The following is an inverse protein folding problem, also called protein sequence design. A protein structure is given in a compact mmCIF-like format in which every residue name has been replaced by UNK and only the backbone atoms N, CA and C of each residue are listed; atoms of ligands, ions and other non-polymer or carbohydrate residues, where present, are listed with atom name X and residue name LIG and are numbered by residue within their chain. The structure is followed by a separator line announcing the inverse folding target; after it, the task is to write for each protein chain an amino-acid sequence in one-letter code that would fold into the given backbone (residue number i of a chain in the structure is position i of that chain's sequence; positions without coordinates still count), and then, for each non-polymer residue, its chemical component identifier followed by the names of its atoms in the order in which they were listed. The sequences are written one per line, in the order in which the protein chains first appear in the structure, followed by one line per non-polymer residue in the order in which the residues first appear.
data_IF_543842430355
#
_entry.id   IF_543842430355
#
_cell.length_a   1.000
_cell.length_b   1.000
_cell.length_c   1.000
_cell.angle_alpha   90.00
_cell.angle_beta   90.00
_cell.angle_gamma   90.00
#
_symmetry.space_group_name_H-M   'P 1'
#
loop_
_entity.id
_entity.type
_entity.pdbx_description
1 polymer ?
#
# COMPACT_ATOMS: atom_id res chain seq x y z
N UNK A 1 9.26 1.96 -35.71
CA UNK A 1 8.44 3.14 -36.02
C UNK A 1 7.61 3.24 -34.29
N UNK A 2 7.86 4.54 -33.51
CA UNK A 2 7.15 4.06 -32.28
C UNK A 2 5.92 5.35 -32.61
N UNK A 3 5.06 4.61 -32.14
CA UNK A 3 3.91 5.90 -32.29
C UNK A 3 3.86 6.44 -31.14
N UNK A 4 4.09 7.98 -31.65
CA UNK A 4 4.66 9.25 -30.09
C UNK A 4 3.41 9.40 -29.94
N UNK A 5 3.25 9.05 -28.44
CA UNK A 5 1.19 9.07 -28.01
C UNK A 5 1.53 10.81 -27.76
N UNK A 6 0.24 11.07 -28.27
CA UNK A 6 0.09 12.29 -28.40
C UNK A 6 0.02 13.09 -26.82
N UNK A 7 0.47 14.02 -26.45
CA UNK A 7 -0.30 14.50 -24.88
C UNK A 7 -1.45 14.80 -24.88
N UNK A 8 -1.79 13.61 -24.42
CA UNK A 8 -3.19 14.11 -24.29
C UNK A 8 -3.56 15.03 -22.99
N UNK A 9 -4.03 16.20 -22.89
CA UNK A 9 -3.98 16.79 -22.21
C UNK A 9 -4.99 16.56 -20.67
N UNK A 10 -4.46 16.15 -19.62
CA UNK A 10 -5.17 15.31 -19.01
C UNK A 10 -6.75 15.81 -18.49
N UNK A 11 -7.04 15.10 -18.81
CA UNK A 11 -8.62 14.81 -18.77
C UNK A 11 -9.18 15.31 -17.41
N UNK A 12 -10.49 15.63 -17.04
CA UNK A 12 -10.58 16.32 -16.06
C UNK A 12 -11.25 15.50 -15.00
N UNK A 13 -11.00 15.43 -13.81
CA UNK A 13 -11.46 14.50 -12.75
C UNK A 13 -13.26 14.18 -13.11
N UNK A 14 -13.90 15.32 -13.37
CA UNK A 14 -15.38 15.12 -13.90
C UNK A 14 -15.92 14.47 -14.71
N UNK A 15 -15.07 14.25 -15.71
CA UNK A 15 -15.09 13.51 -17.15
C UNK A 15 -14.99 12.14 -16.59
N UNK A 16 -14.05 11.52 -15.98
CA UNK A 16 -13.61 10.19 -15.53
C UNK A 16 -15.15 10.23 -14.48
N UNK A 17 -15.15 10.84 -13.75
CA UNK A 17 -16.55 10.87 -13.05
C UNK A 17 -17.94 10.27 -13.68
N UNK A 18 -17.77 10.86 -15.22
CA UNK A 18 -19.10 10.75 -15.92
C UNK A 18 -18.92 9.56 -16.83
N UNK A 19 -17.83 9.19 -16.74
CA UNK A 19 -17.42 7.59 -17.48
C UNK A 19 -18.50 6.35 -16.96
N UNK A 20 -19.31 5.78 -17.32
CA UNK A 20 -20.07 4.82 -17.40
C UNK A 20 -19.26 3.30 -16.73
N UNK A 21 -18.17 3.16 -17.44
CA UNK A 21 -17.37 2.36 -17.20
C UNK A 21 -16.50 2.18 -15.72
N UNK A 22 -16.08 3.58 -15.26
CA UNK A 22 -15.21 3.99 -13.72
C UNK A 22 -16.44 4.09 -12.82
N UNK A 23 -17.98 4.20 -13.06
CA UNK A 23 -19.15 4.66 -12.26
C UNK A 23 -19.54 2.80 -11.80
N UNK A 24 -19.50 2.04 -12.86
CA UNK A 24 -19.73 0.86 -12.77
C UNK A 24 -19.01 -0.02 -11.79
N UNK A 25 -17.47 0.89 -12.15
CA UNK A 25 -16.35 -0.26 -10.93
C UNK A 25 -16.17 0.88 -9.16
N UNK A 26 -16.65 1.64 -9.50
CA UNK A 26 -17.09 2.63 -8.18
C UNK A 26 -18.13 1.68 -7.47
N UNK A 27 -18.85 1.41 -8.35
CA UNK A 27 -20.44 0.80 -7.53
C UNK A 27 -20.56 -0.82 -6.93
N UNK A 28 -19.26 -1.33 -8.00
CA UNK A 28 -19.32 -3.00 -7.39
C UNK A 28 -17.76 -3.38 -6.41
N UNK A 29 -17.42 -1.76 -6.38
CA UNK A 29 -15.75 -1.87 -5.51
C UNK A 29 -16.32 -1.88 -3.66
N UNK A 30 -17.30 -2.91 -3.78
CA UNK A 30 -17.60 -2.77 -2.00
C UNK A 30 -17.99 -4.61 -1.88
N UNK A 31 -18.29 -4.73 -0.34
CA UNK A 31 -18.58 -6.14 -0.18
C UNK A 31 -20.00 -6.18 -0.40
N UNK A 32 -20.63 -5.77 0.36
CA UNK A 32 -22.38 -5.60 0.12
C UNK A 32 -22.81 -4.30 -0.64
N UNK A 33 -24.29 -4.93 -0.98
CA UNK A 33 -24.92 -3.78 -2.43
C UNK A 33 -26.36 -3.74 -1.62
N UNK A 34 -26.45 -2.31 -1.43
CA UNK A 34 -27.71 -1.71 -0.72
C UNK A 34 -28.86 -1.82 -2.26
N UNK A 35 -29.86 -1.89 -1.48
CA UNK A 35 -30.83 -1.63 -3.32
C UNK A 35 -30.99 -0.97 -4.22
N UNK A 36 -30.38 0.30 -3.81
CA UNK A 36 -30.27 2.41 -4.46
C UNK A 36 -28.55 1.24 -5.30
N UNK A 37 -27.72 0.76 -4.62
CA UNK A 37 -26.76 -0.05 -5.90
C UNK A 37 -26.78 -0.67 -6.76
N UNK A 38 -28.27 -1.44 -6.35
CA UNK A 38 -28.36 -2.72 -7.47
C UNK A 38 -29.17 -1.82 -8.37
N UNK A 39 -29.63 -0.72 -8.24
CA UNK A 39 -30.46 -0.35 -9.03
C UNK A 39 -29.06 0.37 -10.13
N UNK A 40 -28.45 1.21 -9.47
CA UNK A 40 -27.65 2.15 -9.94
C UNK A 40 -26.72 0.72 -11.05
N UNK A 41 -26.41 0.14 -10.54
CA UNK A 41 -25.61 -0.82 -11.00
C UNK A 41 -26.64 -1.59 -12.70
N UNK A 42 -27.91 -1.62 -12.74
CA UNK A 42 -29.06 -2.24 -13.51
C UNK A 42 -28.91 -1.29 -14.30
N UNK A 43 -28.60 0.13 -14.37
CA UNK A 43 -29.01 1.19 -15.45
C UNK A 43 -27.69 1.20 -15.70
N UNK A 44 -26.05 0.79 -14.90
CA UNK A 44 -24.84 1.22 -15.57
C UNK A 44 -24.66 0.43 -16.62
N UNK A 45 -24.84 -1.08 -16.33
CA UNK A 45 -24.76 -2.11 -17.24
C UNK A 45 -25.06 -2.05 -18.79
N UNK A 46 -25.82 -1.67 -18.93
CA UNK A 46 -26.23 -1.68 -20.59
C UNK A 46 -25.33 -0.78 -21.28
N UNK A 47 -24.61 0.30 -20.87
CA UNK A 47 -23.92 1.44 -20.92
C UNK A 47 -22.62 1.72 -21.19
N UNK A 48 -21.92 0.11 -20.98
CA UNK A 48 -21.01 -0.73 -20.97
C UNK A 48 -20.73 -1.14 -22.25
N UNK A 49 -19.60 -0.09 -23.37
CA UNK A 49 -19.00 -0.74 -24.35
C UNK A 49 -18.04 -1.79 -24.37
N UNK A 50 -17.22 -1.27 -23.42
CA UNK A 50 -15.88 -1.56 -23.42
C UNK A 50 -15.57 -3.08 -22.30
N UNK A 51 -16.22 -4.03 -21.98
CA UNK A 51 -16.25 -5.06 -21.01
C UNK A 51 -14.75 -5.41 -21.00
N UNK A 52 -13.94 -5.79 -22.21
CA UNK A 52 -12.70 -6.11 -22.29
C UNK A 52 -11.86 -4.45 -21.22
N UNK A 53 -11.61 -3.89 -21.70
CA UNK A 53 -11.06 -3.04 -20.98
C UNK A 53 -11.92 -2.44 -19.44
N UNK A 54 -13.07 -2.76 -19.09
CA UNK A 54 -13.77 -2.56 -18.07
C UNK A 54 -12.95 -3.85 -16.90
N UNK A 55 -12.78 -5.58 -17.32
CA UNK A 55 -12.04 -6.20 -16.97
C UNK A 55 -10.90 -5.53 -16.77
N UNK A 56 -10.22 -5.08 -17.68
CA UNK A 56 -8.34 -4.84 -17.26
C UNK A 56 -8.69 -3.52 -15.98
N UNK A 57 -9.48 -2.67 -16.47
CA UNK A 57 -9.44 -1.93 -15.35
C UNK A 57 -9.55 -2.50 -13.98
N UNK A 58 -10.23 -3.26 -13.55
CA UNK A 58 -10.97 -3.92 -12.38
C UNK A 58 -9.92 -4.76 -11.66
N UNK A 59 -9.16 -5.35 -12.64
CA UNK A 59 -8.10 -6.12 -12.11
C UNK A 59 -6.69 -4.66 -11.70
N UNK A 60 -6.62 -4.45 -12.51
CA UNK A 60 -5.56 -3.18 -12.09
C UNK A 60 -5.26 -2.37 -10.62
N UNK A 61 -6.91 -1.88 -10.57
CA UNK A 61 -7.21 -1.11 -9.24
C UNK A 61 -7.63 -2.62 -8.48
N UNK A 62 -7.25 -3.89 -8.17
CA UNK A 62 -7.36 -4.79 -7.51
C UNK A 62 -9.18 -4.94 -6.47
N UNK A 63 -9.49 -4.82 -7.86
CA UNK A 63 -10.96 -5.32 -7.22
C UNK A 63 -12.14 -6.31 -8.09
N UNK A 64 -10.81 -6.95 -8.99
CA UNK A 64 -11.82 -8.01 -10.11
C UNK A 64 -12.71 -8.82 -9.40
N UNK A 65 -11.74 -9.62 -8.20
CA UNK A 65 -12.37 -10.43 -7.69
C UNK A 65 -14.00 -10.18 -7.22
N UNK A 66 -14.18 -9.37 -6.71
CA UNK A 66 -14.91 -8.41 -6.17
C UNK A 66 -16.44 -8.60 -6.74
N UNK A 67 -15.48 -7.47 -8.22
CA UNK A 67 -16.80 -7.31 -9.16
C UNK A 67 -17.56 -8.34 -10.06
N UNK A 68 -16.05 -9.75 -10.36
CA UNK A 68 -16.97 -10.89 -10.68
C UNK A 68 -17.55 -11.50 -9.61
N UNK A 69 -17.29 -11.41 -8.38
CA UNK A 69 -18.62 -11.95 -7.59
C UNK A 69 -19.87 -11.55 -7.67
N UNK A 70 -20.31 -10.19 -7.64
CA UNK A 70 -21.34 -9.63 -7.73
C UNK A 70 -21.70 -9.72 -9.26
N UNK A 71 -21.36 -9.49 -10.31
CA UNK A 71 -21.92 -9.48 -11.51
C UNK A 71 -22.33 -11.18 -12.31
N UNK A 72 -20.96 -12.01 -11.43
CA UNK A 72 -21.70 -13.39 -11.67
C UNK A 72 -23.00 -14.00 -10.83
N UNK A 73 -23.39 -13.27 -9.30
CA UNK A 73 -24.27 -13.69 -8.72
C UNK A 73 -25.46 -13.06 -9.45
N UNK A 74 -25.29 -11.85 -9.16
CA UNK A 74 -26.69 -11.66 -9.84
C UNK A 74 -27.23 -10.94 -11.25
N UNK A 75 -25.70 -10.85 -12.26
CA UNK A 75 -25.97 -10.06 -13.61
C UNK A 75 -25.56 -10.91 -14.53
N UNK A 76 -25.23 -11.81 -14.55
CA UNK A 76 -24.48 -13.04 -15.38
C UNK A 76 -24.89 -12.78 -16.48
N UNK A 77 -26.02 -12.50 -16.31
CA UNK A 77 -27.07 -12.65 -17.84
C UNK A 77 -27.06 -11.92 -18.84
N UNK A 78 -26.34 -10.77 -18.01
CA UNK A 78 -26.90 -9.04 -18.61
C UNK A 78 -25.36 -8.64 -18.98
N UNK A 79 -24.37 -9.51 -18.75
CA UNK A 79 -23.04 -9.12 -19.08
C UNK A 79 -22.33 -9.88 -20.11
N UNK A 80 -22.25 -9.46 -21.32
CA UNK A 80 -22.03 -10.16 -22.93
C UNK A 80 -21.44 -11.33 -22.61
N UNK A 81 -21.32 -12.29 -22.78
CA UNK A 81 -20.13 -13.35 -23.41
C UNK A 81 -19.04 -12.79 -24.68
N UNK A 82 -17.60 -13.53 -23.79
CA UNK A 82 -17.34 -14.15 -23.13
C UNK A 82 -16.85 -13.40 -21.59
N UNK A 83 -17.37 -12.46 -21.75
CA UNK A 83 -16.41 -11.63 -19.97
C UNK A 83 -16.70 -11.93 -19.25
N UNK A 84 -18.23 -13.32 -18.48
CA UNK A 84 -17.96 -13.31 -17.16
C UNK A 84 -16.87 -14.00 -16.97
N UNK A 85 -16.84 -15.42 -18.04
CA UNK A 85 -15.96 -16.63 -17.88
C UNK A 85 -14.06 -16.00 -17.75
N UNK A 86 -14.04 -14.81 -18.59
CA UNK A 86 -12.89 -13.75 -19.20
C UNK A 86 -11.89 -13.06 -17.32
N UNK A 87 -13.41 -12.60 -16.64
CA UNK A 87 -13.28 -12.66 -15.15
C UNK A 87 -13.13 -13.06 -14.29
N UNK A 88 -14.08 -14.25 -14.62
CA UNK A 88 -13.54 -15.56 -13.91
C UNK A 88 -11.96 -16.23 -13.70
N UNK A 89 -11.27 -16.44 -15.18
CA UNK A 89 -10.26 -17.09 -15.04
C UNK A 89 -9.21 -16.00 -14.35
N UNK A 90 -9.41 -14.81 -14.81
CA UNK A 90 -8.53 -13.92 -14.03
C UNK A 90 -8.59 -13.83 -12.26
N UNK A 91 -9.95 -13.88 -11.97
CA UNK A 91 -9.92 -13.86 -10.47
C UNK A 91 -9.50 -15.26 -9.79
N UNK A 92 -9.81 -16.64 -10.53
CA UNK A 92 -8.76 -17.64 -10.03
C UNK A 92 -7.52 -17.55 -10.10
N UNK A 93 -7.15 -17.07 -10.98
CA UNK A 93 -5.37 -16.45 -10.91
C UNK A 93 -4.99 -15.59 -9.78
N UNK A 94 -6.09 -14.76 -9.09
CA UNK A 94 -5.87 -13.88 -7.96
C UNK A 94 -6.37 -14.61 -6.78
N UNK A 95 -7.09 -15.75 -7.12
CA UNK A 95 -7.18 -16.66 -5.58
C UNK A 95 -6.14 -17.70 -5.41
N UNK A 96 -5.56 -18.11 -6.97
CA UNK A 96 -4.60 -19.04 -6.10
C UNK A 96 -3.18 -17.86 -5.76
N UNK A 97 -3.42 -17.02 -6.34
CA UNK A 97 -2.07 -16.01 -5.94
C UNK A 97 -2.55 -15.89 -4.03
N UNK A 98 -3.39 -15.57 -3.73
CA UNK A 98 -4.19 -14.99 -2.21
C UNK A 98 -3.86 -16.37 -1.37
N UNK A 99 -3.79 -17.72 -1.89
CA UNK A 99 -3.75 -19.41 -0.86
C UNK A 99 -2.33 -19.66 -0.60
N UNK A 100 -1.26 -18.92 -1.75
CA UNK A 100 0.05 -19.04 -1.89
C UNK A 100 0.40 -17.56 -1.08
N UNK A 101 0.11 -16.66 -0.80
CA UNK A 101 0.33 -15.67 -0.03
C UNK A 101 -0.06 -15.97 1.34
N UNK A 102 -1.17 -16.44 1.95
CA UNK A 102 -1.65 -17.30 3.14
C UNK A 102 -0.86 -18.22 3.77
N UNK A 103 -0.24 -19.06 2.54
CA UNK A 103 0.40 -20.22 2.97
C UNK A 103 1.36 -19.58 3.49
N UNK A 104 2.36 -19.04 2.74
CA UNK A 104 3.40 -18.09 3.02
C UNK A 104 3.78 -17.40 4.79
N UNK A 105 2.13 -16.46 4.77
CA UNK A 105 2.18 -15.64 5.67
C UNK A 105 2.11 -16.77 7.33
N UNK A 106 1.62 -18.22 7.07
CA UNK A 106 1.64 -18.76 8.02
C UNK A 106 2.82 -19.69 8.50
N UNK A 107 3.43 -19.88 7.03
CA UNK A 107 5.03 -20.51 6.76
C UNK A 107 5.72 -19.23 7.95
N UNK A 108 5.89 -18.12 7.60
CA UNK A 108 6.88 -16.98 8.08
C UNK A 108 6.70 -16.85 9.25
N UNK A 109 5.25 -17.02 10.42
CA UNK A 109 4.77 -16.65 11.59
C UNK A 109 5.31 -18.39 12.29
N UNK A 110 4.80 -19.50 11.55
CA UNK A 110 5.32 -20.04 12.71
C UNK A 110 6.70 -20.80 12.73
N UNK A 111 7.06 -20.57 11.53
CA UNK A 111 9.09 -21.37 11.45
C UNK A 111 9.88 -20.56 11.64
N UNK A 112 9.84 -18.69 11.49
CA UNK A 112 10.37 -17.34 11.71
C UNK A 112 10.25 -17.05 12.97
N UNK A 113 9.33 -16.51 13.26
CA UNK A 113 8.51 -15.57 14.10
C UNK A 113 8.60 -15.95 15.11
N UNK A 114 7.96 -17.16 15.66
CA UNK A 114 7.55 -17.69 17.09
C UNK A 114 8.74 -18.54 17.46
N UNK A 115 9.50 -19.10 16.88
CA UNK A 115 10.36 -19.92 17.22
C UNK A 115 11.52 -19.22 17.80
N UNK A 116 11.67 -17.95 17.12
CA UNK A 116 12.67 -16.74 18.23
C UNK A 116 12.33 -15.51 18.91
N UNK A 117 10.89 -16.00 19.05
CA UNK A 117 10.21 -15.04 20.44
C UNK A 117 10.28 -14.01 20.03
N UNK A 118 10.60 -13.43 18.94
CA UNK A 118 10.50 -11.87 18.62
C UNK A 118 9.09 -10.88 19.39
N UNK A 119 9.24 -10.04 19.24
CA UNK A 119 7.82 -8.76 19.23
C UNK A 119 7.87 -8.48 17.60
N UNK A 120 6.84 -9.16 17.19
CA UNK A 120 6.65 -8.73 15.28
C UNK A 120 4.85 -8.14 15.52
N UNK A 121 4.72 -7.88 14.49
CA UNK A 121 2.80 -6.99 14.35
C UNK A 121 2.87 -7.36 12.64
N UNK A 122 1.57 -7.87 12.34
CA UNK A 122 1.17 -7.64 11.05
C UNK A 122 0.27 -6.92 10.20
N UNK A 123 -0.02 -5.94 10.16
CA UNK A 123 -0.76 -4.63 10.03
C UNK A 123 -1.23 -4.86 8.42
N UNK A 124 -1.06 -5.24 7.32
CA UNK A 124 -1.76 -5.59 6.12
C UNK A 124 -1.85 -6.67 5.58
N UNK A 125 -2.08 -6.81 4.15
CA UNK A 125 -1.85 -8.22 3.27
C UNK A 125 -3.02 -8.90 3.92
N UNK A 126 -2.96 -10.23 4.33
CA UNK A 126 -2.73 -11.29 4.84
C UNK A 126 -3.77 -10.87 6.09
N UNK A 127 -2.99 -10.48 6.63
CA UNK A 127 -3.56 -10.31 8.22
C UNK A 127 -5.69 -8.86 8.37
N UNK A 128 -5.05 -8.04 7.52
CA UNK A 128 -6.31 -6.79 7.18
C UNK A 128 -7.23 -8.29 6.37
N UNK A 129 -7.14 -8.74 5.31
CA UNK A 129 -7.90 -9.22 4.82
C UNK A 129 -8.58 -10.74 5.64
N UNK A 130 -7.89 -11.73 6.74
CA UNK A 130 -8.56 -12.24 7.27
C UNK A 130 -9.52 -11.54 9.05
N UNK A 131 -9.04 -10.33 8.51
CA UNK A 131 -9.50 -9.61 9.85
C UNK A 131 -11.16 -8.65 9.38
N UNK A 132 -11.13 -8.70 8.24
CA UNK A 132 -12.41 -6.86 8.18
C UNK A 132 -13.04 -7.73 6.63
N UNK A 133 -12.14 -8.55 5.65
CA UNK A 133 -13.23 -9.35 4.36
C UNK A 133 -13.83 -11.04 5.52
N UNK A 134 -15.37 -10.79 4.58
CA UNK A 134 -16.05 -12.12 4.76
C UNK A 134 -15.38 -13.35 4.03
N UNK A 135 -14.62 -12.37 2.97
CA UNK A 135 -14.48 -13.87 2.05
C UNK A 135 -12.83 -13.47 2.20
N UNK A 136 -11.79 -13.53 2.53
CA UNK A 136 -10.37 -12.75 2.74
C UNK A 136 -10.29 -13.13 1.55
N UNK A 137 -10.41 -13.94 0.21
CA UNK A 137 -9.78 -14.58 -1.22
C UNK A 137 -10.21 -13.13 -2.05
N UNK A 138 -10.90 -12.79 -1.47
CA UNK A 138 -11.31 -11.28 -1.96
C UNK A 138 -10.32 -9.95 -2.25
N UNK A 139 -9.98 -10.00 -1.19
CA UNK A 139 -8.67 -9.02 -1.22
C UNK A 139 -7.48 -9.21 -1.83
N UNK A 140 -7.11 -9.01 -3.10
CA UNK A 140 -5.33 -9.43 -3.94
C UNK A 140 -4.23 -8.74 -2.54
N UNK A 141 -3.31 -9.81 -2.61
CA UNK A 141 -2.70 -9.30 -1.44
C UNK A 141 -1.03 -9.19 -2.64
N UNK A 142 -0.16 -8.47 -2.07
CA UNK A 142 0.83 -8.65 -2.75
C UNK A 142 2.11 -9.23 -1.88
N UNK A 143 2.07 -8.38 -0.68
CA UNK A 143 3.34 -8.74 0.44
C UNK A 143 2.90 -9.17 1.28
N UNK A 144 4.07 -9.63 2.30
CA UNK A 144 3.49 -9.78 3.74
C UNK A 144 4.34 -8.94 4.48
N UNK A 145 3.47 -7.56 5.36
CA UNK A 145 4.12 -6.35 5.97
C UNK A 145 4.04 -6.94 7.12
N UNK A 146 5.61 -7.14 7.97
CA UNK A 146 5.37 -6.91 9.23
C UNK A 146 6.44 -6.54 9.83
N UNK A 147 6.28 -5.58 10.65
CA UNK A 147 6.55 -4.74 11.69
C UNK A 147 7.59 -5.47 13.00
N UNK A 148 8.82 -4.78 13.15
CA UNK A 148 9.55 -5.77 13.21
C UNK A 148 10.54 -4.63 14.41
N UNK A 149 11.15 -5.17 15.50
CA UNK A 149 11.97 -4.02 15.88
C UNK A 149 13.52 -4.26 15.28
N UNK A 150 14.12 -2.74 15.50
CA UNK A 150 15.26 -2.24 14.66
C UNK A 150 16.37 -3.63 15.47
N UNK A 151 16.26 -3.70 16.79
CA UNK A 151 17.41 -5.20 17.85
C UNK A 151 17.25 -6.06 17.29
N UNK A 152 15.60 -6.65 16.90
CA UNK A 152 15.53 -8.31 16.54
C UNK A 152 16.04 -8.39 15.14
N UNK A 153 15.63 -7.86 14.04
CA UNK A 153 15.36 -8.01 12.37
C UNK A 153 17.09 -8.60 12.22
N UNK A 154 17.94 -8.34 12.96
CA UNK A 154 19.22 -8.98 12.34
C UNK A 154 19.02 -11.27 12.78
N UNK A 155 18.14 -11.11 13.49
CA UNK A 155 18.00 -12.32 14.15
C UNK A 155 17.05 -13.13 13.11
N UNK A 156 15.90 -12.54 13.05
CA UNK A 156 15.15 -12.70 12.19
C UNK A 156 15.65 -13.21 10.85
N UNK A 157 16.24 -11.92 9.82
CA UNK A 157 17.14 -12.21 9.04
C UNK A 157 17.83 -13.03 8.51
N UNK A 158 18.64 -13.43 9.64
CA UNK A 158 19.92 -14.46 9.55
C UNK A 158 18.71 -16.12 9.67
N UNK A 159 18.04 -16.03 10.83
CA UNK A 159 17.10 -17.46 10.43
C UNK A 159 16.65 -17.49 9.12
N UNK A 160 15.54 -16.31 8.57
CA UNK A 160 15.00 -16.85 7.59
C UNK A 160 15.98 -16.89 6.20
N UNK A 161 17.04 -16.39 5.74
CA UNK A 161 17.57 -16.82 5.17
C UNK A 161 18.62 -18.10 5.11
N UNK A 162 18.54 -18.29 6.39
CA UNK A 162 19.54 -19.47 6.77
C UNK A 162 17.90 -21.03 6.43
N UNK A 163 17.10 -20.30 6.96
CA UNK A 163 15.84 -21.29 6.17
C UNK A 163 15.10 -21.00 4.52
N UNK A 164 16.19 -20.63 3.42
CA UNK A 164 16.35 -20.86 2.65
C UNK A 164 15.53 -20.11 1.57
N UNK A 165 14.97 -18.78 2.80
CA UNK A 165 14.34 -17.22 2.13
C UNK A 165 15.85 -16.75 1.01
N UNK A 166 15.01 -15.68 0.06
CA UNK A 166 16.13 -15.40 -0.88
C UNK A 166 16.42 -13.75 -0.55
N UNK A 167 16.94 -12.70 -0.71
CA UNK A 167 17.17 -11.22 -0.06
C UNK A 167 16.49 -11.17 -1.88
N UNK A 168 15.91 -9.95 -1.38
CA UNK A 168 15.08 -9.33 -2.83
C UNK A 168 15.41 -7.83 -3.15
N UNK A 169 15.71 -6.82 -1.74
CA UNK A 169 16.02 -5.21 -1.43
C UNK A 169 16.46 -5.39 0.12
N UNK A 170 17.82 -5.83 0.19
CA UNK A 170 18.71 -5.34 -0.89
C UNK A 170 19.01 -6.79 -1.17
N UNK A 171 19.30 -7.07 -2.41
CA UNK A 171 19.76 -8.05 -3.40
C UNK A 171 20.88 -8.63 -3.08
N UNK A 172 21.86 -8.23 -2.61
CA UNK A 172 23.27 -8.71 -1.86
C UNK A 172 23.36 -9.14 -0.45
N UNK A 173 22.13 -8.79 -0.12
CA UNK A 173 22.39 -9.22 1.86
C UNK A 173 22.86 -11.51 1.82
N UNK A 174 23.37 -11.01 2.60
CA UNK A 174 23.63 -11.90 3.13
C UNK A 174 23.34 -12.71 4.61
N UNK A 175 23.27 -14.00 4.90
CA UNK A 175 23.61 -14.34 6.27
C UNK A 175 24.54 -14.28 7.23
N UNK A 176 25.21 -13.16 7.02
CA UNK A 176 26.34 -12.67 8.10
C UNK A 176 26.19 -11.74 9.17
N UNK A 177 26.81 -12.11 10.16
CA UNK A 177 26.40 -11.39 11.22
C UNK A 177 26.56 -9.43 11.33
N UNK A 178 27.66 -8.83 10.29
CA UNK A 178 28.03 -8.26 9.62
C UNK A 178 26.98 -7.38 8.93
N UNK A 179 26.54 -8.24 7.85
CA UNK A 179 25.63 -7.90 6.79
C UNK A 179 23.87 -7.67 7.14
N UNK A 180 23.51 -8.20 8.13
CA UNK A 180 22.38 -8.11 8.70
C UNK A 180 22.30 -7.39 9.47
N UNK A 181 22.98 -7.03 10.28
CA UNK A 181 23.64 -5.61 11.15
C UNK A 181 23.64 -4.40 10.68
N UNK A 182 24.40 -4.59 9.50
CA UNK A 182 24.60 -3.27 8.79
C UNK A 182 23.07 -2.96 7.96
N UNK A 183 22.31 -4.04 7.87
CA UNK A 183 20.79 -3.43 6.87
C UNK A 183 19.99 -3.27 8.06
N UNK A 184 19.70 -3.70 9.68
CA UNK A 184 19.35 -3.52 10.07
C UNK A 184 19.52 -2.00 10.78
N UNK A 185 20.51 -1.58 10.52
CA UNK A 185 20.92 -0.37 10.96
C UNK A 185 20.65 1.17 10.01
N UNK A 186 20.65 0.58 8.52
CA UNK A 186 20.42 1.58 7.46
C UNK A 186 19.50 1.22 6.89
N UNK A 187 18.65 0.34 7.12
CA UNK A 187 17.26 0.71 5.91
C UNK A 187 16.31 -0.04 7.12
N UNK A 188 15.36 0.44 5.97
CA UNK A 188 13.92 0.57 7.16
C UNK A 188 12.94 -0.12 6.45
N UNK A 189 13.20 -0.93 6.09
CA UNK A 189 12.51 -2.06 4.96
C UNK A 189 13.55 -2.85 4.31
N UNK A 190 13.25 -4.54 4.64
CA UNK A 190 14.12 -5.40 4.02
C UNK A 190 13.13 -6.38 3.42
N UNK A 191 13.46 -6.46 2.09
CA UNK A 191 12.39 -7.46 1.30
C UNK A 191 12.77 -8.91 1.28
N UNK A 192 12.55 -9.95 1.78
CA UNK A 192 12.98 -11.60 1.16
C UNK A 192 11.97 -11.78 0.10
N UNK A 193 12.03 -12.59 -0.61
CA UNK A 193 11.50 -13.61 -1.62
C UNK A 193 11.53 -14.82 -0.49
N UNK A 194 10.32 -15.34 -0.08
CA UNK A 194 10.24 -17.25 0.18
C UNK A 194 10.77 -18.13 -0.61
N UNK A 195 10.89 -19.52 0.13
CA UNK A 195 10.55 -20.16 -1.16
C UNK A 195 9.26 -20.83 -2.09
N UNK A 196 8.23 -19.80 -1.74
CA UNK A 196 7.01 -20.02 -2.74
C UNK A 196 7.09 -18.96 -3.35
N UNK A 197 8.14 -18.22 -3.28
CA UNK A 197 8.26 -16.44 -4.35
C UNK A 197 7.20 -15.60 -3.69
N UNK A 198 7.15 -15.33 -2.78
CA UNK A 198 5.77 -14.66 -1.97
C UNK A 198 7.29 -13.28 -1.65
N UNK A 199 7.11 -12.23 -1.30
CA UNK A 199 7.62 -11.02 -0.99
C UNK A 199 7.19 -10.69 0.57
N UNK A 200 8.24 -10.88 1.24
CA UNK A 200 7.84 -11.11 2.98
C UNK A 200 8.83 -9.88 3.08
N UNK A 201 8.11 -8.32 3.58
CA UNK A 201 8.44 -7.40 3.91
C UNK A 201 8.75 -7.15 5.62
N UNK A 202 9.99 -6.71 5.99
CA UNK A 202 10.23 -6.41 7.28
C UNK A 202 10.86 -5.17 7.41
N UNK A 203 9.54 -4.34 7.88
CA UNK A 203 9.80 -2.69 8.32
C UNK A 203 10.31 -2.93 9.51
N UNK A 204 11.45 -2.11 10.44
CA UNK A 204 11.44 -1.50 11.37
C UNK A 204 10.63 0.09 11.68
N UNK A 205 10.22 0.34 10.69
CA UNK A 205 9.38 1.77 10.89
C UNK A 205 8.39 1.74 9.84
N UNK A 206 6.86 2.48 10.88
CA UNK A 206 5.91 1.96 10.01
C UNK A 206 5.94 3.56 8.58
N UNK A 207 6.57 4.28 8.56
CA UNK A 207 6.49 5.94 7.74
C UNK A 207 8.11 5.84 7.37
N UNK A 208 8.09 6.53 6.82
CA UNK A 208 9.64 6.96 5.91
C UNK A 208 10.56 8.13 7.02
N UNK A 209 10.06 9.01 7.55
CA UNK A 209 11.02 9.57 8.41
C UNK A 209 11.12 8.79 10.04
N UNK A 210 9.88 8.01 10.58
CA UNK A 210 9.90 7.66 12.10
C UNK A 210 9.39 9.10 12.84
N UNK A 211 8.75 9.52 12.03
CA UNK A 211 8.22 10.88 12.72
C UNK A 211 6.58 10.90 13.03
N UNK A 212 5.57 9.99 12.23
CA UNK A 212 4.41 9.98 12.43
C UNK A 212 4.23 8.90 13.48
N UNK A 213 4.61 7.72 13.21
CA UNK A 213 4.21 6.42 13.72
C UNK A 213 5.65 5.87 14.54
N UNK A 214 5.26 6.17 15.95
CA UNK A 214 6.19 5.04 16.63
C UNK A 214 6.21 3.64 16.46
N UNK A 215 7.28 3.42 16.12
CA UNK A 215 7.51 1.39 15.79
C UNK A 215 7.24 0.73 16.93
N UNK A 216 8.42 0.98 17.86
CA UNK A 216 8.19 0.29 19.16
C UNK A 216 7.11 0.25 20.20
N UNK A 217 6.07 1.63 20.04
CA UNK A 217 5.29 2.01 20.74
C UNK A 217 4.01 0.55 20.22
N UNK A 218 4.12 0.90 18.50
CA UNK A 218 3.21 0.19 17.82
C UNK A 218 3.73 -1.67 17.98
N UNK A 219 4.53 -2.04 18.27
CA UNK A 219 5.04 -3.23 18.66
C UNK A 219 4.58 -3.81 20.16
N UNK A 220 4.62 -2.54 21.24
CA UNK A 220 3.94 -2.66 22.60
C UNK A 220 2.15 -2.43 22.54
N UNK A 221 2.01 -2.26 21.51
CA UNK A 221 -0.29 -2.59 21.29
C UNK A 221 -0.50 -3.09 20.70
N UNK A 222 0.40 -4.04 20.31
CA UNK A 222 -0.12 -4.98 19.46
C UNK A 222 -0.89 -6.13 19.98
N UNK A 223 -1.91 -6.07 19.23
CA UNK A 223 -3.36 -7.21 19.99
C UNK A 223 -3.25 -8.49 19.42
N UNK A 224 -3.37 -10.00 20.17
CA UNK A 224 -3.31 -11.18 19.40
C UNK A 224 -4.30 -11.50 18.98
N UNK A 225 -4.30 -12.50 17.73
CA UNK A 225 -5.40 -12.72 16.56
C UNK A 225 -5.19 -14.18 16.08
N UNK A 226 -5.74 -15.27 16.19
CA UNK A 226 -5.60 -16.14 15.49
C UNK A 226 -5.87 -15.86 13.80
N UNK A 227 -5.23 -15.69 12.67
CA UNK A 227 -5.37 -15.10 10.70
C UNK A 227 -5.30 -16.81 10.79
N UNK A 228 -6.41 -17.30 10.21
CA UNK A 228 -6.28 -18.84 9.01
C UNK A 228 -5.57 -19.50 10.42
N UNK A 229 -6.01 -19.90 11.61
CA UNK A 229 -5.47 -20.97 12.80
C UNK A 229 -4.02 -21.09 13.02
N UNK A 230 -3.42 -19.81 12.66
CA UNK A 230 -1.75 -18.84 13.39
C UNK A 230 -2.32 -18.19 14.08
N UNK A 231 -1.41 -18.16 15.81
CA UNK A 231 -1.77 -17.12 16.16
C UNK A 231 -0.43 -16.48 15.84
N UNK A 232 -1.38 -14.94 15.95
CA UNK A 232 -0.37 -13.88 15.37
C UNK A 232 -0.26 -12.67 16.31
N UNK A 233 0.18 -11.39 15.89
CA UNK A 233 -0.37 -10.16 16.39
C UNK A 233 -0.86 -9.06 15.60
N UNK A 234 -1.69 -8.69 15.58
CA UNK A 234 -1.77 -7.71 14.71
C UNK A 234 -2.01 -5.92 15.52
N UNK A 235 -2.24 -4.62 14.56
CA UNK A 235 -2.28 -3.55 14.71
C UNK A 235 -3.57 -3.46 15.64
N UNK A 236 -3.95 -2.29 16.67
CA UNK A 236 -5.24 -2.49 17.07
C UNK A 236 -6.57 -1.54 16.03
N UNK A 237 -7.50 -1.85 15.66
CA UNK A 237 -8.32 -1.65 14.69
C UNK A 237 -8.09 0.06 14.23
N UNK A 238 -8.04 0.42 15.48
CA UNK A 238 -8.13 2.08 15.28
C UNK A 238 -7.06 2.39 15.14
N UNK A 239 -6.08 1.99 15.40
CA UNK A 239 -4.48 2.12 14.97
C UNK A 239 -4.39 1.79 13.59
N UNK A 240 -4.97 0.97 13.23
CA UNK A 240 -4.69 0.60 11.99
C UNK A 240 -5.73 1.45 10.94
N UNK A 241 -6.66 1.84 11.13
CA UNK A 241 -7.60 2.47 10.75
C UNK A 241 -7.11 3.98 10.11
N UNK A 242 -6.54 4.89 11.23
CA UNK A 242 -5.73 6.22 11.19
C UNK A 242 -4.51 5.71 9.90
N UNK A 243 -4.06 4.31 10.57
CA UNK A 243 -2.67 4.25 9.57
C UNK A 243 -2.83 3.86 8.13
N UNK A 244 -4.18 3.17 7.54
CA UNK A 244 -4.59 3.14 6.25
C UNK A 244 -4.86 4.48 6.06
N UNK A 245 -5.83 5.04 6.61
CA UNK A 245 -6.07 6.74 5.67
C UNK A 245 -5.05 7.53 5.34
N UNK A 246 -4.28 7.44 6.33
CA UNK A 246 -2.65 7.79 6.33
C UNK A 246 -1.82 7.64 4.67
N UNK A 247 -1.93 6.16 4.99
CA UNK A 247 -0.70 5.48 3.76
C UNK A 247 -1.70 5.60 2.49
N UNK A 248 -3.15 5.19 2.44
CA UNK A 248 -3.46 5.68 1.43
C UNK A 248 -3.52 6.82 0.16
N UNK A 249 -4.19 7.56 1.26
CA UNK A 249 -3.66 9.36 1.36
C UNK A 249 -2.43 9.94 0.67
N UNK A 250 -1.12 8.66 1.51
CA UNK A 250 0.25 9.42 0.87
C UNK A 250 1.33 8.52 0.00
N UNK A 251 -0.15 7.38 -0.99
CA UNK A 251 -0.48 7.26 -2.19
C UNK A 251 -1.59 7.65 -3.54
N UNK A 252 -1.64 8.67 -2.71
CA UNK A 252 -2.86 9.62 -3.93
C UNK A 252 -4.62 8.44 -3.63
N UNK A 253 -4.39 7.52 -3.12
CA UNK A 253 -5.77 6.81 -3.21
C UNK A 253 -5.57 6.21 -4.70
N UNK A 254 -4.33 5.71 -5.65
CA UNK A 254 -4.77 4.98 -6.77
C UNK A 254 -5.46 3.94 -7.11
N UNK A 255 -5.71 3.30 -6.22
CA UNK A 255 -6.07 2.03 -6.00
C UNK A 255 -7.25 1.46 -5.55
N UNK A 256 -8.65 1.01 -6.15
CA UNK A 256 -10.04 1.02 -5.65
C UNK A 256 -9.97 0.21 -4.24
N UNK A 257 -9.57 -0.66 -4.51
CA UNK A 257 -9.65 -1.59 -2.99
C UNK A 257 -8.98 -1.00 -1.69
N UNK A 258 -8.68 0.25 -2.07
CA UNK A 258 -8.40 0.66 -0.55
C UNK A 258 -9.75 1.39 -0.11
N UNK A 259 -10.61 1.72 -0.72
CA UNK A 259 -11.86 2.28 0.04
C UNK A 259 -12.56 0.48 0.22
N UNK A 260 -12.39 -0.04 -0.27
CA UNK A 260 -12.88 -1.31 0.15
C UNK A 260 -12.26 -2.10 1.42
N UNK A 261 -11.10 -1.51 1.51
CA UNK A 261 -10.47 -2.02 2.89
C UNK A 261 -11.04 -1.16 3.90
N UNK A 262 -11.23 0.05 3.74
CA UNK A 262 -11.61 0.90 4.76
C UNK A 262 -12.90 0.74 5.26
N UNK A 263 -14.24 0.42 4.01
CA UNK A 263 -15.55 -0.06 4.49
C UNK A 263 -15.82 -0.97 5.35
N UNK A 264 -14.99 -1.87 4.54
CA UNK A 264 -14.91 -3.20 5.59
C UNK A 264 -14.49 -3.25 6.75
N UNK A 265 -13.74 -2.52 7.01
CA UNK A 265 -13.33 -1.98 8.72
C UNK A 265 -14.53 -1.41 9.68
N UNK A 266 -14.89 -0.60 8.25
CA UNK A 266 -16.22 0.47 8.96
C UNK A 266 -17.17 -0.63 9.47
N UNK A 267 -17.73 -1.90 8.65
CA UNK A 267 -18.50 -2.86 8.76
C UNK A 267 -18.14 -3.69 10.06
N UNK A 268 -17.16 -3.91 10.53
CA UNK A 268 -16.60 -4.32 11.66
C UNK A 268 -16.98 -4.15 13.05
N UNK A 269 -17.35 -5.10 13.56
CA UNK A 269 -18.30 -5.01 14.94
C UNK A 269 -17.52 -4.41 15.97
N UNK A 270 -16.29 -3.61 16.19
CA UNK A 270 -14.93 -3.80 17.19
C UNK A 270 -14.84 -2.37 16.74
N UNK A 271 -15.47 -1.65 15.14
CA UNK A 271 -15.06 -0.89 15.08
C UNK A 271 -15.58 0.68 15.59
N UNK A 272 -14.96 1.80 15.87
CA UNK A 272 -15.43 3.01 16.82
C UNK A 272 -15.03 4.01 16.17
N UNK A 273 -15.99 4.97 15.61
CA UNK A 273 -15.59 6.61 15.24
C UNK A 273 -15.00 6.71 15.92
N UNK A 274 -15.46 6.79 16.82
CA UNK A 274 -14.89 7.91 18.33
C UNK A 274 -13.36 7.69 18.84
N UNK A 275 -12.91 6.52 18.84
CA UNK A 275 -11.80 5.68 19.03
C UNK A 275 -10.68 6.43 18.09
N UNK A 276 -11.10 6.06 17.16
CA UNK A 276 -10.35 6.14 14.98
C UNK A 276 -9.86 7.88 15.33
N UNK A 277 -10.71 9.17 15.98
CA UNK A 277 -10.82 10.21 15.67
C UNK A 277 -10.21 10.76 16.78
N UNK A 278 -10.12 9.90 18.08
CA UNK A 278 -8.99 10.04 19.17
C UNK A 278 -7.76 9.68 18.89
N UNK A 279 -7.67 8.76 18.26
CA UNK A 279 -6.43 7.98 17.60
C UNK A 279 -5.88 9.38 16.64
N UNK A 280 -6.82 9.58 15.69
CA UNK A 280 -6.28 10.66 14.59
C UNK A 280 -5.95 11.62 15.27
N UNK A 281 -6.37 12.26 16.56
CA UNK A 281 -6.00 13.40 16.99
C UNK A 281 -4.18 12.99 17.80
N UNK A 282 -3.69 11.99 18.48
CA UNK A 282 -2.82 11.80 18.90
C UNK A 282 -1.52 11.93 18.35
N UNK A 283 -1.91 11.66 16.57
CA UNK A 283 -1.29 11.38 15.55
C UNK A 283 -1.13 13.25 14.58
N UNK A 284 -2.22 13.74 15.34
CA UNK A 284 -2.08 15.25 14.17
C UNK A 284 -2.49 14.81 12.58
N UNK A 285 -3.58 13.88 12.70
CA UNK A 285 -3.94 13.23 11.69
C UNK A 285 -5.65 13.20 11.24
N UNK A 286 -6.33 14.72 11.84
CA UNK A 286 -7.47 14.33 12.15
C UNK A 286 -7.96 14.65 10.53
N UNK A 287 -7.32 15.90 10.27
CA UNK A 287 -8.04 16.12 8.66
C UNK A 287 -7.79 15.37 7.64
N UNK A 288 -6.81 14.39 7.90
CA UNK A 288 -6.54 13.86 6.72
C UNK A 288 -7.47 11.87 7.42
N UNK A 289 -7.85 12.10 8.41
CA UNK A 289 -8.79 11.02 8.55
C UNK A 289 -10.26 11.64 8.10
N UNK A 290 -10.65 12.67 8.66
CA UNK A 290 -11.97 13.43 8.07
C UNK A 290 -11.86 13.96 6.61
N UNK A 291 -10.65 13.57 6.00
CA UNK A 291 -11.33 13.95 4.38
C UNK A 291 -11.42 12.73 3.90
N UNK A 292 -10.83 11.83 4.71
CA UNK A 292 -10.65 10.47 3.96
C UNK A 292 -12.05 9.76 4.03
N UNK A 293 -12.66 9.88 5.16
CA UNK A 293 -14.14 9.45 5.55
C UNK A 293 -15.58 10.38 4.77
N UNK A 294 -15.07 11.63 4.49
CA UNK A 294 -15.87 12.22 3.92
C UNK A 294 -15.59 11.61 1.83
N UNK A 295 -14.51 11.60 1.45
CA UNK A 295 -14.40 11.06 0.64
C UNK A 295 -14.82 9.60 0.33
N UNK A 296 -14.94 8.76 1.34
CA UNK A 296 -15.31 7.36 1.07
C UNK A 296 -16.93 7.55 0.84
N UNK A 297 -17.56 8.65 1.73
CA UNK A 297 -18.98 8.74 1.42
C UNK A 297 -19.31 9.04 -0.10
N UNK A 298 -17.99 9.97 -0.34
CA UNK A 298 -18.44 10.60 -1.85
C UNK A 298 -18.47 8.83 -2.43
N UNK A 299 -17.75 8.74 -2.45
CA UNK A 299 -17.42 7.24 -3.61
C UNK A 299 -18.27 6.46 -3.49
N UNK A 300 -18.56 5.87 -2.16
CA UNK A 300 -20.04 5.17 -1.76
C UNK A 300 -21.42 5.48 -1.89
N UNK A 301 -21.68 6.93 -2.48
CA UNK A 301 -22.94 7.29 -2.97
C UNK A 301 -23.32 6.23 -4.42
N UNK A 302 -24.61 6.38 -4.28
CA UNK A 302 -25.16 5.17 -5.33
C UNK A 302 -25.28 6.14 -6.30
N UNK A 303 -25.57 7.59 -6.29
CA UNK A 303 -26.01 8.53 -7.49
C UNK A 303 -24.66 9.40 -7.20
N UNK A 304 -24.56 9.95 -8.35
CA UNK A 304 -23.31 11.53 -9.01
C UNK A 304 -23.79 11.76 -7.63
N UNK A 305 -22.37 12.77 -7.18
CA UNK A 305 -22.53 14.00 -6.10
C UNK A 305 -21.54 14.31 -6.89
N UNK A 306 -21.37 16.23 -6.79
CA UNK A 306 -21.33 17.23 -7.77
C UNK A 306 -19.43 17.08 -6.84
N UNK A 307 -18.82 17.04 -7.26
CA UNK A 307 -16.88 17.47 -6.28
C UNK A 307 -16.93 18.66 -5.47
N UNK A 308 -17.25 20.08 -5.99
CA UNK A 308 -17.43 21.27 -5.87
C UNK A 308 -18.22 21.32 -4.16
N UNK A 309 -19.08 20.23 -4.27
CA UNK A 309 -19.75 20.06 -2.49
C UNK A 309 -18.93 19.73 -1.43
N UNK A 310 -17.66 19.05 -1.65
CA UNK A 310 -16.73 18.71 -0.71
C UNK A 310 -16.28 19.64 -0.33
N UNK A 311 -15.59 19.59 1.41
CA UNK A 311 -14.92 20.26 2.10
C UNK A 311 -13.49 20.41 0.63
N UNK A 312 -12.78 21.57 1.78
CA UNK A 312 -11.50 22.17 0.48
C UNK A 312 -10.53 20.75 0.14
N UNK A 313 -9.85 20.02 1.62
CA UNK A 313 -9.10 19.49 1.30
C UNK A 313 -9.32 17.94 0.77
N UNK A 314 -11.58 17.70 1.00
CA UNK A 314 -11.62 16.53 0.65
C UNK A 314 -11.73 16.89 -0.61
N UNK A 315 -12.06 18.10 -1.34
CA UNK A 315 -12.03 18.30 -2.71
C UNK A 315 -10.35 18.04 -3.54
N UNK A 316 -9.73 18.47 -2.78
CA UNK A 316 -8.47 17.97 -3.91
C UNK A 316 -7.75 16.90 -3.35
N UNK A 317 -8.38 16.25 -2.52
CA UNK A 317 -8.04 14.80 -2.62
C UNK A 317 -8.59 13.56 -3.34
N UNK A 318 -10.04 14.02 -3.69
CA UNK A 318 -10.77 13.23 -4.82
C UNK A 318 -10.71 13.20 -6.14
N UNK A 319 -9.82 15.05 -6.17
CA UNK A 319 -10.01 14.76 -7.54
C UNK A 319 -8.14 14.55 -8.06
N UNK A 320 -7.21 14.49 -6.90
CA UNK A 320 -6.04 13.87 -7.02
C UNK A 320 -5.86 12.51 -7.42
N UNK A 321 -7.17 11.97 -6.56
CA UNK A 321 -7.43 10.39 -6.55
C UNK A 321 -7.89 9.35 -7.88
N UNK A 322 -8.82 10.29 -8.60
CA UNK A 322 -9.53 10.11 -9.35
C UNK A 322 -8.46 10.02 -10.75
N UNK A 323 -7.54 10.93 -10.69
CA UNK A 323 -6.30 11.21 -11.63
C UNK A 323 -5.29 9.81 -11.34
N UNK A 324 -5.28 9.76 -10.32
CA UNK A 324 -4.31 9.03 -9.68
C UNK A 324 -4.87 7.40 -9.87
N UNK A 325 -6.30 6.94 -10.17
CA UNK A 325 -6.73 6.46 -10.50
C UNK A 325 -6.90 5.60 -12.13
N UNK A 326 -6.56 6.93 -12.87
CA UNK A 326 -6.46 6.88 -14.12
C UNK A 326 -4.90 7.00 -15.07
N UNK A 327 -4.00 7.66 -13.99
CA UNK A 327 -2.75 7.73 -14.56
C UNK A 327 -1.71 6.32 -14.08
N UNK A 328 -0.81 6.74 -15.29
CA UNK A 328 0.18 5.16 -15.78
C UNK A 328 0.93 5.70 -14.21
N UNK A 329 2.60 5.06 -14.70
CA UNK A 329 3.10 5.21 -13.77
C UNK A 329 4.34 6.27 -13.71
N UNK A 330 4.46 6.81 -15.09
CA UNK A 330 5.29 8.24 -15.18
C UNK A 330 4.02 9.58 -14.15
N UNK A 331 3.03 9.20 -14.15
CA UNK A 331 1.84 10.07 -13.80
C UNK A 331 2.29 9.68 -11.79
N UNK A 332 2.11 8.63 -11.33
CA UNK A 332 2.54 8.49 -10.21
C UNK A 332 3.84 8.90 -9.85
N UNK A 333 5.23 8.80 -10.27
CA UNK A 333 5.98 9.44 -10.27
C UNK A 333 6.24 10.89 -10.27
N UNK A 334 5.50 11.57 -10.98
CA UNK A 334 5.09 13.24 -11.29
C UNK A 334 4.79 13.64 -9.92
N UNK A 335 3.59 12.95 -9.83
CA UNK A 335 3.09 13.03 -7.99
C UNK A 335 3.83 12.78 -7.17
N UNK A 336 4.65 11.63 -6.87
CA UNK A 336 5.58 11.83 -6.13
C UNK A 336 6.67 12.65 -5.81
N UNK A 337 7.06 13.06 -6.69
CA UNK A 337 8.07 14.90 -7.22
C UNK A 337 7.19 15.85 -6.32
N UNK A 338 6.30 15.83 -6.31
CA UNK A 338 5.29 17.18 -5.90
C UNK A 338 5.06 16.91 -4.22
N UNK A 339 5.32 15.86 -3.48
CA UNK A 339 5.36 15.61 -2.36
C UNK A 339 5.53 16.19 -1.46
N UNK A 340 4.99 17.52 -0.30
CA UNK A 340 5.63 18.69 0.24
C UNK A 340 7.01 17.66 1.35
N UNK A 341 6.67 16.23 1.80
CA UNK A 341 7.31 15.59 2.64
C UNK A 341 7.18 14.72 2.48
N UNK A 342 8.07 13.35 2.70
CA UNK A 342 8.53 11.82 2.04
C UNK A 342 7.37 11.46 2.67
N UNK A 343 6.46 11.74 3.75
CA UNK A 343 5.19 11.10 4.13
C UNK A 343 3.85 11.56 4.18
N UNK A 344 3.47 13.04 3.40
CA UNK A 344 2.19 13.30 3.07
C UNK A 344 2.81 13.71 1.92
N UNK A 345 1.83 13.74 1.31
CA UNK A 345 0.98 13.74 -0.23
C UNK A 345 0.65 14.86 -0.24
N UNK A 346 -0.03 15.71 0.63
CA UNK A 346 -0.80 17.36 0.56
C UNK A 346 0.11 18.03 1.41
N UNK A 347 -0.17 19.39 1.28
CA UNK A 347 -0.21 20.71 1.79
C UNK A 347 -0.58 20.25 2.60
N UNK A 348 -2.00 20.67 3.37
CA UNK A 348 -2.93 21.09 4.48
C UNK A 348 -2.64 19.46 5.52
N UNK A 349 -2.07 18.75 5.18
CA UNK A 349 -1.44 17.69 5.97
C UNK A 349 -0.26 17.75 6.74
N UNK A 350 0.30 18.62 6.42
CA UNK A 350 1.32 19.35 6.84
C UNK A 350 2.18 20.23 7.93
N UNK A 351 2.94 20.89 8.33
CA UNK A 351 2.94 22.09 8.85
C UNK A 351 4.65 22.61 7.63
N UNK A 352 4.30 24.22 7.22
CA UNK A 352 5.56 25.06 6.67
C UNK A 352 7.22 24.42 7.71
N UNK A 353 6.64 24.55 9.02
CA UNK A 353 7.98 24.06 9.82
C UNK A 353 8.65 22.53 9.26
N UNK A 354 7.55 21.85 9.22
CA UNK A 354 8.36 20.57 8.92
C UNK A 354 8.89 20.12 7.24
N UNK A 355 8.17 21.35 6.44
CA UNK A 355 8.61 20.96 5.08
C UNK A 355 9.96 21.97 4.86
N UNK A 356 10.16 23.26 5.59
CA UNK A 356 11.42 23.33 5.80
C UNK A 356 12.12 22.44 6.34
N UNK A 357 12.40 21.91 7.80
CA UNK A 357 12.79 21.06 8.16
C UNK A 357 13.20 20.06 7.10
N UNK A 358 12.70 19.25 6.42
CA UNK A 358 12.39 18.18 5.80
C UNK A 358 13.59 18.78 4.70
N UNK A 359 13.14 19.96 3.40
CA UNK A 359 14.50 20.36 2.65
C UNK A 359 15.67 20.90 3.93
N UNK A 360 15.75 21.17 4.87
CA UNK A 360 16.92 21.59 5.34
C UNK A 360 17.84 20.36 5.80
N UNK A 361 17.19 19.47 6.26
CA UNK A 361 17.90 18.09 6.28
C UNK A 361 17.90 16.98 5.46
N UNK A 362 17.02 17.24 4.02
CA UNK A 362 17.47 16.57 2.90
C UNK A 362 18.30 16.11 2.46
N UNK A 363 19.51 16.99 2.51
CA UNK A 363 21.31 16.90 2.22
C UNK A 363 21.78 15.90 2.76
N UNK A 364 21.24 15.74 4.71
CA UNK A 364 21.95 14.40 5.29
C UNK A 364 21.81 13.29 4.27
N UNK A 365 20.67 13.26 3.86
CA UNK A 365 20.44 11.67 2.85
C UNK A 365 21.81 11.61 1.99
N UNK A 366 22.32 12.55 1.47
CA UNK A 366 23.81 11.85 0.65
C UNK A 366 24.72 11.45 1.46
N UNK A 367 24.69 11.58 2.91
CA UNK A 367 25.82 10.72 4.03
C UNK A 367 25.06 9.42 4.23
N UNK A 368 23.99 9.20 3.87
CA UNK A 368 23.35 7.63 4.51
C UNK A 368 23.85 6.98 3.93
N UNK A 369 24.50 5.85 4.58
CA UNK A 369 25.54 4.25 3.94
C UNK A 369 24.08 4.16 3.10
N UNK A 370 24.43 3.31 2.23
CA UNK A 370 23.38 2.24 1.37
C UNK A 370 23.63 0.63 1.68
N UNK A 371 23.41 -0.44 1.07
CA UNK A 371 23.25 -1.82 1.60
C UNK A 371 24.62 -1.82 0.01
N UNK A 372 24.02 -1.55 -0.89
CA UNK A 372 24.90 -1.51 -2.04
C UNK A 372 26.69 -1.30 -1.82
N UNK A 373 26.95 -0.57 -1.11
CA UNK A 373 27.67 0.44 -0.87
C UNK A 373 28.94 -0.40 0.35
N UNK A 374 27.77 -1.30 1.25
CA UNK A 374 28.48 -1.80 2.41
C UNK A 374 29.01 -3.23 1.63
N UNK A 375 27.95 -4.25 0.48
CA UNK A 375 28.24 -5.21 -0.63
C UNK A 375 29.43 -5.05 -1.24
N UNK A 376 29.92 -3.30 -1.89
CA UNK A 376 30.65 -3.46 -2.45
C UNK A 376 31.99 -2.93 -1.89
N UNK A 377 32.02 -3.02 -0.66
CA UNK A 377 33.39 -3.08 0.09
C UNK A 377 33.04 -3.18 1.93
N UNK A 378 32.68 -4.00 2.37
CA UNK A 378 32.24 -4.63 3.49
C UNK A 378 33.22 -4.31 4.67
N UNK A 379 32.83 -3.65 5.44
CA UNK A 379 33.61 -2.68 6.68
C UNK A 379 33.14 -3.34 7.71
N UNK A 380 34.22 -3.77 8.57
CA UNK A 380 33.55 -4.23 9.93
C UNK A 380 33.32 -2.66 10.72
N UNK A 381 32.22 -3.03 11.51
CA UNK A 381 31.48 -2.09 12.63
C UNK A 381 31.88 -1.25 12.66
N UNK A 382 33.70 -1.21 13.39
CA UNK A 382 33.97 -0.07 13.84
C UNK A 382 34.66 1.07 12.70
N UNK A 383 34.34 0.75 11.18
CA UNK A 383 35.02 1.59 10.17
C UNK A 383 33.65 1.85 9.13
N UNK A 384 32.21 1.22 9.52
CA UNK A 384 31.46 1.81 9.08
C UNK A 384 30.99 3.41 9.23
N UNK A 385 31.39 4.00 9.86
CA UNK A 385 31.39 5.74 9.98
C UNK A 385 32.13 6.17 8.28
N UNK A 386 33.04 5.41 7.97
CA UNK A 386 33.61 6.14 6.75
C UNK A 386 32.40 6.01 5.63
N UNK A 387 31.79 5.37 5.13
CA UNK A 387 30.25 5.26 4.43
C UNK A 387 30.04 6.74 4.71
N UNK A 388 29.56 7.58 5.40
CA UNK A 388 28.94 8.50 5.19
C UNK A 388 30.05 9.90 5.13
N UNK A 389 31.49 9.75 5.14
CA UNK A 389 32.13 10.52 4.35
C UNK A 389 32.53 10.22 3.19
N UNK A 390 32.81 9.13 2.24
CA UNK A 390 32.95 8.28 0.83
C UNK A 390 31.63 8.85 0.31
N UNK A 391 30.21 8.67 0.48
CA UNK A 391 28.84 8.67 -0.08
C UNK A 391 28.66 9.70 -0.80
N UNK A 392 29.04 11.10 -0.43
CA UNK A 392 28.93 12.18 -1.02
C UNK A 392 29.41 12.29 -2.62
N UNK A 393 30.65 11.36 -2.45
CA UNK A 393 31.78 11.43 -3.51
C UNK A 393 30.95 10.74 -4.50
N UNK A 394 30.58 9.37 -3.87
CA UNK A 394 30.43 8.69 -4.87
C UNK A 394 29.16 8.93 -5.23
N UNK A 395 28.06 9.94 -5.09
CA UNK A 395 26.61 10.49 -5.43
C UNK A 395 27.00 11.32 -6.83
N UNK A 396 27.96 12.23 -6.33
CA UNK A 396 28.51 12.93 -6.90
C UNK A 396 29.30 12.44 -8.14
N UNK A 397 29.70 11.32 -7.96
CA UNK A 397 30.19 10.67 -9.46
C UNK A 397 28.94 9.91 -10.35
N UNK A 398 28.37 9.46 -9.86
CA UNK A 398 27.62 8.62 -10.63
C UNK A 398 25.85 9.82 -11.14
N UNK A 399 26.14 10.73 -10.30
CA UNK A 399 25.54 11.91 -10.92
C UNK A 399 26.41 12.61 -12.39
N UNK A 400 27.20 12.17 -12.28
CA UNK A 400 28.11 12.95 -13.45
C UNK A 400 27.77 11.59 -14.31
N UNK A 401 28.49 10.71 -14.09
CA UNK A 401 28.22 9.48 -15.01
C UNK A 401 26.96 9.17 -15.52
N UNK A 402 26.10 9.51 -15.08
CA UNK A 402 24.61 9.47 -15.80
C UNK A 402 24.55 11.02 -16.38
N UNK A 403 24.91 11.99 -16.27
CA UNK A 403 24.65 13.03 -17.78
C UNK A 403 25.71 12.34 -18.82
N UNK A 404 26.55 11.58 -18.69
CA UNK A 404 27.29 11.35 -19.82
C UNK A 404 25.97 10.41 -20.57
N UNK A 405 25.58 9.97 -20.11
CA UNK A 405 24.80 8.69 -21.03
C UNK A 405 23.51 9.44 -21.09
N UNK A 406 23.07 10.25 -21.22
CA UNK A 406 22.32 11.20 -21.47
C UNK A 406 22.53 12.79 -22.38
N UNK A 407 23.40 12.60 -23.09
CA UNK A 407 23.65 13.65 -23.70
C UNK A 407 24.37 13.27 -25.04
#
# INVERSE_FOLDING_TARGET
MKHMNERTTPVSPDHYMADPSFQLLLQLSRLQLSQEHVQAVEELIPRIQDWEGFTRQASERFVLPIVHSHLSKRWKHQVPEPYIDVMKRYSFGALKHNLNMTAEFKHIIRDVLLPLQVPHLCFKGPSLAFQYYPEPAQRLCRDVDILVSQKDLPKILQHALNSGYQPYDPKALTPDDESVAFVAKHQKVVTLLSPRNVAVEFHTKIDNTGSVFNASRMLEKRQPIAVNHIDTWVMPINELFVYLCWHHTKHYWSRLHWLVDITAMQSHKDFNLNEVLACANRYSLESTVSSCLEMIEYFSAPTLRTIEELTPNTRELVRTSILAMHGDVEFEHSLSRKKPTPDFSFGWQTTNAQIWQWRLWGWKRMFRPTYDSYAAWPLTRNWQWVYRCIRPFHEAYNRLGHKKIVN
#
